data_IF_120760203060
#
_entry.id   IF_120760203060
#
_cell.length_a   1.000
_cell.length_b   1.000
_cell.length_c   1.000
_cell.angle_alpha   90.00
_cell.angle_beta   90.00
_cell.angle_gamma   90.00
#
_symmetry.space_group_name_H-M   'P 1'
#
loop_
_entity.id
_entity.type
_entity.pdbx_description
1 polymer ?
#
# COMPACT_ATOMS: atom_id res chain seq x y z
N UNK A 1 -6.23 6.57 11.69
CA UNK A 1 -4.63 6.96 12.26
C UNK A 1 -4.23 8.18 12.38
N UNK A 2 -5.60 9.21 11.67
CA UNK A 2 -5.82 10.75 11.57
C UNK A 2 -4.98 11.32 13.49
N UNK A 3 -5.00 10.77 14.00
CA UNK A 3 -4.95 11.42 15.37
C UNK A 3 -3.52 11.05 15.63
N UNK A 4 -3.12 10.14 14.92
CA UNK A 4 -1.47 9.55 15.15
C UNK A 4 -0.76 11.04 14.73
N UNK A 5 -0.84 11.21 13.07
CA UNK A 5 -0.94 12.35 12.60
C UNK A 5 -0.93 13.58 13.34
N UNK A 6 -1.98 14.33 13.64
CA UNK A 6 -2.40 15.22 13.99
C UNK A 6 -1.63 15.89 15.26
N UNK A 7 -1.37 14.58 16.12
CA UNK A 7 -0.41 14.67 17.66
C UNK A 7 0.88 14.64 17.16
N UNK A 8 1.66 13.62 16.19
CA UNK A 8 3.28 13.71 15.97
C UNK A 8 3.31 14.37 14.72
N UNK A 9 2.72 14.76 13.92
CA UNK A 9 3.32 15.89 12.70
C UNK A 9 2.98 17.40 12.24
N UNK A 10 1.51 17.64 12.14
CA UNK A 10 0.88 18.84 12.67
C UNK A 10 1.12 19.74 13.40
N UNK A 11 1.87 19.65 14.71
CA UNK A 11 2.94 20.70 15.53
C UNK A 11 3.83 21.38 15.02
N UNK A 12 4.50 20.31 14.04
CA UNK A 12 6.02 20.24 13.72
C UNK A 12 5.96 20.81 12.31
N UNK A 13 4.71 21.73 11.86
CA UNK A 13 4.62 22.00 10.50
C UNK A 13 4.46 21.05 9.18
N UNK A 14 3.68 20.20 9.43
CA UNK A 14 3.34 19.41 8.31
C UNK A 14 1.97 19.95 7.95
N UNK A 15 1.88 19.86 6.74
CA UNK A 15 0.07 19.31 6.23
C UNK A 15 -0.32 18.17 5.82
N UNK A 16 -1.74 17.60 6.49
CA UNK A 16 -2.37 16.16 6.04
C UNK A 16 -3.47 15.65 5.23
N UNK A 17 -3.45 15.50 4.22
CA UNK A 17 -4.29 15.34 3.28
C UNK A 17 -4.55 13.79 3.51
N UNK A 18 -5.99 13.74 3.43
CA UNK A 18 -6.76 12.09 3.47
C UNK A 18 -7.78 12.15 2.16
N UNK A 19 -7.25 11.26 1.16
CA UNK A 19 -7.88 11.82 -0.09
C UNK A 19 -8.94 10.66 -0.07
N UNK A 20 -10.31 10.28 -0.51
CA UNK A 20 -10.84 9.40 -1.10
C UNK A 20 -10.73 8.89 -2.28
N UNK A 21 -10.46 8.04 -2.94
CA UNK A 21 -10.51 7.19 -4.32
C UNK A 21 -11.58 7.71 -4.73
N UNK A 22 -11.51 7.55 -6.33
CA UNK A 22 -13.07 7.65 -7.12
C UNK A 22 -14.37 6.79 -6.91
N UNK A 23 -14.79 7.31 -6.98
CA UNK A 23 -16.74 6.48 -6.39
C UNK A 23 -16.40 5.75 -5.06
N UNK A 24 -15.61 6.60 -4.11
CA UNK A 24 -16.06 6.51 -2.63
C UNK A 24 -16.25 7.69 -1.82
N UNK A 25 -16.75 7.57 -0.49
CA UNK A 25 -17.68 8.75 0.04
C UNK A 25 -17.98 9.87 -0.52
N UNK A 26 -17.49 11.40 -0.75
CA UNK A 26 -17.84 12.47 -1.44
C UNK A 26 -17.20 12.21 -3.05
N UNK A 27 -15.91 11.19 -3.14
CA UNK A 27 -15.33 11.34 -4.43
C UNK A 27 -16.44 10.97 -5.71
N UNK A 28 -16.43 11.64 -6.64
CA UNK A 28 -17.01 11.56 -7.73
C UNK A 28 -16.09 10.50 -8.34
N UNK A 29 -16.76 9.90 -10.20
CA UNK A 29 -16.08 8.64 -10.66
C UNK A 29 -16.95 7.33 -10.19
N UNK A 30 -15.88 6.23 -10.99
CA UNK A 30 -16.42 4.87 -10.61
C UNK A 30 -14.86 4.89 -10.19
N UNK A 31 -15.04 3.64 -8.76
CA UNK A 31 -14.28 2.85 -7.84
C UNK A 31 -13.79 1.71 -8.73
N UNK A 32 -12.09 0.95 -9.39
CA UNK A 32 -12.20 0.77 -10.30
C UNK A 32 -11.01 -0.56 -9.61
N UNK A 33 -10.45 -0.32 -8.33
CA UNK A 33 -9.67 -1.02 -7.67
C UNK A 33 -8.99 -1.20 -8.04
N UNK A 34 -7.64 -0.60 -7.50
CA UNK A 34 -6.37 -0.20 -7.97
C UNK A 34 -6.07 -0.14 -9.11
N UNK A 35 -6.91 0.18 -10.15
CA UNK A 35 -7.05 0.53 -11.53
C UNK A 35 -5.85 1.63 -12.48
N UNK A 36 -6.37 2.05 -13.08
CA UNK A 36 -5.72 3.19 -13.84
C UNK A 36 -6.29 4.63 -13.64
N UNK A 37 -7.45 4.78 -13.15
CA UNK A 37 -8.18 5.70 -12.53
C UNK A 37 -8.25 6.01 -11.32
N UNK A 38 -8.05 5.09 -10.60
CA UNK A 38 -7.44 5.43 -9.15
C UNK A 38 -5.70 5.68 -8.81
N UNK A 39 -5.10 5.07 -9.52
CA UNK A 39 -3.58 5.92 -10.17
C UNK A 39 -3.52 7.18 -10.26
N UNK A 40 -4.52 7.58 -11.39
CA UNK A 40 -4.77 9.00 -11.94
C UNK A 40 -4.85 9.87 -10.73
N UNK A 41 -6.05 9.39 -9.86
CA UNK A 41 -6.42 10.37 -8.89
C UNK A 41 -5.72 10.55 -7.79
N UNK A 42 -4.74 9.79 -7.18
CA UNK A 42 -3.86 10.21 -6.34
C UNK A 42 -2.48 10.72 -7.01
N UNK A 43 -1.89 10.30 -8.44
CA UNK A 43 -1.20 10.91 -8.93
C UNK A 43 -1.38 12.68 -8.95
N UNK A 44 -2.97 13.38 -9.33
CA UNK A 44 -3.38 14.55 -9.42
C UNK A 44 -3.45 14.90 -7.95
N UNK A 45 -3.56 14.66 -6.75
CA UNK A 45 -3.83 14.42 -5.56
C UNK A 45 -2.35 15.34 -4.68
N UNK A 46 -1.20 14.21 -5.35
CA UNK A 46 0.03 14.73 -5.30
C UNK A 46 0.53 15.74 -5.78
N UNK A 47 0.28 15.93 -7.19
CA UNK A 47 0.45 17.20 -8.20
C UNK A 47 -0.08 18.46 -7.43
N UNK A 48 -1.76 18.15 -7.12
CA UNK A 48 -2.19 19.56 -6.17
C UNK A 48 -1.11 20.17 -5.11
N UNK A 49 -1.13 19.38 -3.95
CA UNK A 49 -0.38 18.95 -2.94
C UNK A 49 1.06 19.90 -3.31
N UNK A 50 1.84 19.29 -3.96
CA UNK A 50 2.95 19.51 -4.19
C UNK A 50 3.21 21.14 -5.33
N UNK A 51 1.93 21.79 -5.40
CA UNK A 51 2.08 22.74 -6.39
C UNK A 51 1.22 24.09 -4.96
N UNK A 52 0.76 24.22 -4.29
CA UNK A 52 -0.06 25.16 -2.99
C UNK A 52 1.10 25.61 -2.93
N UNK A 53 0.84 26.97 -2.83
CA UNK A 53 1.61 28.32 -2.02
C UNK A 53 1.79 28.26 -0.40
N UNK A 54 1.51 27.09 0.35
CA UNK A 54 2.02 26.64 1.20
C UNK A 54 2.75 25.68 1.47
N UNK A 55 2.66 24.41 -0.15
CA UNK A 55 3.61 23.93 0.27
C UNK A 55 5.62 24.04 -0.36
N UNK A 56 5.98 23.40 0.58
CA UNK A 56 7.27 23.62 -0.13
C UNK A 56 7.87 22.36 -1.03
N UNK A 57 6.89 21.80 -1.61
CA UNK A 57 6.72 20.82 -2.96
C UNK A 57 7.65 19.57 -2.68
N UNK A 58 7.09 19.22 -1.43
CA UNK A 58 7.85 17.59 -1.40
C UNK A 58 6.56 17.10 -0.32
N UNK A 59 6.01 15.96 -1.02
CA UNK A 59 5.09 15.06 -0.68
C UNK A 59 5.25 13.93 -0.16
N UNK A 60 5.19 13.27 0.60
CA UNK A 60 5.49 11.96 1.27
C UNK A 60 4.11 11.64 1.05
N UNK A 61 3.89 9.67 1.04
CA UNK A 61 2.73 9.02 1.60
C UNK A 61 2.86 8.08 2.60
N UNK A 62 1.94 8.15 3.43
CA UNK A 62 2.15 6.93 4.67
C UNK A 62 0.59 6.34 4.60
N UNK A 63 0.28 5.08 4.74
CA UNK A 63 -0.61 4.40 5.43
C UNK A 63 -0.60 2.79 5.40
N UNK A 64 -1.28 1.94 5.47
CA UNK A 64 -1.38 0.58 5.72
C UNK A 64 -2.44 0.01 4.87
N UNK A 65 -2.04 -1.30 4.19
CA UNK A 65 -3.10 -1.92 3.59
C UNK A 65 -3.52 -1.40 2.54
N UNK A 66 -5.02 -1.18 1.69
CA UNK A 66 -5.23 -0.03 0.93
C UNK A 66 -4.40 1.30 0.69
N UNK A 67 -4.35 1.82 1.74
CA UNK A 67 -3.19 2.83 1.72
C UNK A 67 -2.17 3.19 1.60
N UNK A 68 -1.58 1.62 1.59
CA UNK A 68 -0.10 1.07 1.52
C UNK A 68 -0.32 0.85 -0.10
N UNK A 69 -0.89 0.31 -0.62
CA UNK A 69 -1.33 -0.29 -2.08
C UNK A 69 -1.16 1.49 -2.51
N UNK A 70 -2.06 2.29 -2.48
CA UNK A 70 -2.65 3.79 -3.27
C UNK A 70 -1.28 4.08 -3.52
N UNK A 71 -0.49 3.54 -2.45
CA UNK A 71 1.09 4.63 -2.44
C UNK A 71 2.31 4.17 -3.94
N UNK A 72 1.95 2.58 -4.21
CA UNK A 72 2.71 1.92 -5.32
C UNK A 72 1.88 2.16 -6.54
N UNK A 73 1.05 3.36 -6.24
CA UNK A 73 -0.23 3.52 -7.82
C UNK A 73 0.17 4.72 -8.40
N UNK A 74 0.67 5.82 -6.98
CA UNK A 74 1.42 6.87 -7.07
C UNK A 74 3.00 7.07 -7.90
N UNK A 75 3.55 6.26 -7.07
CA UNK A 75 4.86 5.82 -7.53
C UNK A 75 5.15 5.36 -9.09
N UNK A 76 3.94 4.72 -9.44
CA UNK A 76 4.32 4.12 -10.82
C UNK A 76 3.58 5.27 -11.57
N UNK A 77 2.66 6.41 -11.26
CA UNK A 77 2.44 7.25 -12.48
C UNK A 77 3.61 8.42 -12.39
N UNK A 78 4.40 8.20 -11.08
CA UNK A 78 5.56 9.26 -11.39
C UNK A 78 5.00 10.73 -11.00
N UNK A 79 5.91 11.32 -10.10
CA UNK A 79 5.54 13.00 -9.66
C UNK A 79 7.16 13.45 -9.40
N UNK A 80 7.48 14.83 -9.73
CA UNK A 80 8.48 15.30 -9.12
C UNK A 80 8.06 15.51 -7.81
N UNK A 81 7.04 15.72 -7.14
CA UNK A 81 6.36 16.51 -6.00
C UNK A 81 6.89 15.19 -4.55
N UNK A 82 6.79 13.42 -4.95
CA UNK A 82 6.40 12.50 -4.47
C UNK A 82 8.13 12.58 -3.61
N UNK A 83 8.06 12.55 -3.07
CA UNK A 83 9.68 12.34 -2.55
C UNK A 83 9.89 10.84 -1.32
N UNK A 84 8.63 10.61 -1.11
CA UNK A 84 8.90 8.91 -0.23
C UNK A 84 7.40 8.31 -0.24
N UNK A 85 7.83 7.59 0.23
CA UNK A 85 6.70 6.33 0.60
C UNK A 85 6.92 5.68 1.68
N UNK A 86 5.81 5.68 2.38
CA UNK A 86 5.66 4.33 3.85
C UNK A 86 4.76 3.66 3.64
N UNK A 87 4.57 2.83 2.82
CA UNK A 87 3.56 0.94 2.70
C UNK A 87 4.13 0.37 3.76
N UNK A 88 2.99 0.17 4.63
CA UNK A 88 2.70 -0.46 5.62
C UNK A 88 1.84 -1.59 5.26
N UNK A 89 2.58 -2.99 4.64
CA UNK A 89 1.71 -4.00 4.50
C UNK A 89 0.85 -3.90 3.19
N UNK A 90 1.19 -2.80 2.21
CA UNK A 90 0.86 -2.36 1.08
C UNK A 90 0.65 -3.27 0.42
N UNK A 91 -0.07 -3.83 -0.86
CA UNK A 91 -0.45 -4.67 -1.75
C UNK A 91 0.09 -3.80 -2.85
N UNK A 92 1.41 -4.60 -3.75
CA UNK A 92 2.30 -3.90 -4.58
C UNK A 92 1.59 -4.20 -6.12
N UNK A 93 1.23 -5.30 -6.55
CA UNK A 93 0.28 -5.95 -7.38
C UNK A 93 -0.80 -6.41 -6.71
N UNK A 94 -1.94 -6.53 -7.70
CA UNK A 94 -3.11 -7.39 -7.36
C UNK A 94 -3.10 -8.43 -7.26
N UNK A 95 -2.49 -9.46 -8.59
CA UNK A 95 -2.38 -10.82 -9.03
C UNK A 95 -1.72 -11.62 -7.80
N UNK A 96 -0.37 -11.11 -7.36
CA UNK A 96 -0.12 -12.22 -6.33
C UNK A 96 -0.26 -11.51 -5.01
N UNK A 97 -1.12 -11.35 -5.11
CA UNK A 97 -2.24 -11.40 -3.91
C UNK A 97 -3.26 -12.10 -3.63
N UNK A 98 -4.03 -12.23 -5.17
CA UNK A 98 -4.71 -12.93 -5.14
C UNK A 98 -4.94 -14.81 -5.48
N UNK A 99 -3.92 -14.71 -6.25
CA UNK A 99 -2.75 -16.05 -7.14
C UNK A 99 -1.59 -16.28 -6.66
N UNK A 100 -1.63 -17.45 -5.67
CA UNK A 100 -0.66 -18.04 -5.99
C UNK A 100 -0.04 -19.59 -6.45
N UNK A 101 0.96 -19.07 -7.10
CA UNK A 101 1.63 -20.63 -7.82
C UNK A 101 0.63 -21.35 -9.01
N UNK A 102 -0.35 -20.26 -9.61
CA UNK A 102 -1.32 -20.62 -10.38
C UNK A 102 -2.95 -21.12 -9.87
N UNK A 103 -3.03 -21.03 -8.49
CA UNK A 103 -4.32 -21.13 -8.30
C UNK A 103 -4.72 -19.87 -7.37
N UNK A 104 -5.81 -19.86 -7.50
CA UNK A 104 -6.69 -18.53 -6.63
C UNK A 104 -6.86 -18.90 -5.28
N UNK A 105 -6.73 -18.12 -4.55
CA UNK A 105 -7.36 -18.52 -3.23
C UNK A 105 -8.10 -18.30 -3.12
N UNK A 106 -9.19 -18.68 -1.97
CA UNK A 106 -10.42 -18.35 -1.23
C UNK A 106 -10.97 -17.14 -1.38
N UNK A 107 -9.81 -16.36 -0.97
CA UNK A 107 -9.77 -14.44 -0.72
C UNK A 107 -10.20 -13.68 -1.75
N UNK A 108 -9.78 -14.55 -3.33
CA UNK A 108 -9.60 -13.50 -4.28
C UNK A 108 -11.17 -12.88 -4.41
N UNK A 109 -11.56 -13.58 -4.49
CA UNK A 109 -13.58 -13.41 -4.82
C UNK A 109 -14.04 -13.01 -3.71
N UNK A 110 -13.51 -13.03 -2.64
CA UNK A 110 -14.53 -12.22 -1.31
C UNK A 110 -13.69 -11.20 -1.02
N UNK A 111 -12.54 -10.50 -1.37
CA UNK A 111 -11.67 -9.24 -1.55
C UNK A 111 -12.60 -8.64 -2.37
N UNK A 112 -12.87 -9.15 -3.63
CA UNK A 112 -13.42 -8.05 -5.29
C UNK A 112 -15.00 -7.70 -4.40
N UNK A 113 -15.74 -8.80 -3.73
CA UNK A 113 -16.84 -8.83 -3.35
C UNK A 113 -17.08 -7.48 -2.04
N UNK A 114 -16.09 -7.53 -1.28
CA UNK A 114 -16.06 -6.46 -0.17
C UNK A 114 -15.73 -5.43 -0.92
N UNK A 115 -14.76 -5.30 -1.36
CA UNK A 115 -14.75 -4.01 -2.40
C UNK A 115 -15.98 -3.46 -2.89
N UNK A 116 -16.38 -3.96 -3.98
CA UNK A 116 -17.72 -3.78 -4.10
C UNK A 116 -18.97 -3.30 -3.38
N UNK A 117 -19.08 -4.12 -2.30
CA UNK A 117 -20.37 -4.03 -1.78
C UNK A 117 -20.13 -2.95 -0.64
N UNK A 118 -18.69 -2.52 -0.36
CA UNK A 118 -18.46 -1.09 0.63
C UNK A 118 -18.66 -0.03 -0.02
N UNK A 119 -18.17 -0.17 -1.50
CA UNK A 119 -18.10 0.55 -2.19
C UNK A 119 -19.64 1.01 -2.91
N UNK A 120 -20.86 0.44 -3.12
CA UNK A 120 -22.25 0.14 -3.23
C UNK A 120 -22.98 0.89 -2.13
N UNK A 121 -22.32 0.66 -0.83
CA UNK A 121 -23.25 1.07 0.68
C UNK A 121 -22.79 2.34 0.74
N UNK A 122 -21.84 3.34 0.48
CA UNK A 122 -21.94 4.78 0.05
C UNK A 122 -22.71 5.05 -0.60
N UNK A 123 -22.96 4.70 -1.83
CA UNK A 123 -24.09 5.52 -2.58
C UNK A 123 -24.85 5.04 -3.30
N UNK A 124 -26.08 4.98 -1.49
CA UNK A 124 -27.61 4.55 -1.80
C UNK A 124 -28.11 4.44 -3.21
N UNK A 125 -27.95 3.42 -4.13
CA UNK A 125 -29.00 3.42 -5.10
C UNK A 125 -27.84 3.09 -6.52
N UNK A 126 -26.69 3.81 -6.43
CA UNK A 126 -25.68 4.30 -7.43
C UNK A 126 -24.81 2.95 -7.86
N UNK A 127 -25.32 1.75 -8.55
CA UNK A 127 -24.12 1.21 -9.15
C UNK A 127 -22.99 1.94 -10.59
N UNK A 128 -23.68 2.69 -11.06
CA UNK A 128 -22.69 4.07 -11.69
C UNK A 128 -21.00 4.26 -10.62
N UNK A 129 -20.92 4.07 -9.75
CA UNK A 129 -19.67 4.12 -9.02
C UNK A 129 -19.30 3.00 -8.55
N UNK A 130 -19.14 2.00 -9.39
CA UNK A 130 -18.00 0.89 -9.42
C UNK A 130 -18.04 0.72 -10.98
N UNK A 131 -16.41 1.03 -11.10
CA UNK A 131 -16.21 0.54 -12.54
C UNK A 131 -16.49 -0.56 -13.28
N UNK A 132 -16.75 -0.91 -14.74
CA UNK A 132 -17.16 -2.34 -15.10
C UNK A 132 -16.33 -3.20 -15.21
N UNK A 133 -15.10 -2.92 -15.50
CA UNK A 133 -14.28 -3.54 -14.94
C UNK A 133 -14.03 -4.87 -14.04
N UNK A 134 -14.54 -4.36 -12.29
CA UNK A 134 -14.40 -5.25 -11.42
C UNK A 134 -15.05 -5.56 -11.49
N UNK A 135 -16.68 -5.79 -11.78
CA UNK A 135 -17.58 -7.18 -11.88
C UNK A 135 -17.37 -8.06 -13.38
N UNK A 136 -16.43 -7.39 -14.46
CA UNK A 136 -15.96 -8.23 -14.86
C UNK A 136 -14.66 -9.55 -14.21
N UNK A 137 -13.95 -8.60 -13.68
CA UNK A 137 -12.50 -9.63 -12.51
C UNK A 137 -12.87 -10.24 -11.92
N UNK A 138 -14.36 -9.71 -11.31
CA UNK A 138 -14.92 -10.49 -10.02
C UNK A 138 -15.61 -12.03 -10.67
N UNK A 139 -16.15 -11.87 -11.80
CA UNK A 139 -17.12 -12.92 -12.29
C UNK A 139 -16.12 -14.12 -13.23
N UNK A 140 -15.23 -13.62 -14.25
CA UNK A 140 -14.09 -13.83 -15.13
C UNK A 140 -12.65 -14.70 -14.63
N UNK A 141 -12.18 -14.04 -13.39
CA UNK A 141 -10.54 -14.41 -12.96
C UNK A 141 -10.78 -16.28 -12.60
N UNK A 142 -11.86 -16.12 -11.44
CA UNK A 142 -12.10 -17.56 -11.25
C UNK A 142 -12.26 -18.66 -11.99
N UNK A 143 -12.92 -18.66 -12.90
CA UNK A 143 -13.39 -19.22 -14.28
C UNK A 143 -12.12 -19.63 -15.76
N UNK A 144 -11.52 -18.80 -15.50
CA UNK A 144 -9.99 -18.86 -16.62
C UNK A 144 -9.45 -19.30 -15.37
N UNK A 145 -8.75 -19.36 -14.16
CA UNK A 145 -8.02 -19.91 -13.82
C UNK A 145 -8.65 -21.53 -13.09
N UNK A 146 -9.61 -21.98 -13.12
CA UNK A 146 -10.13 -23.19 -13.21
C UNK A 146 -9.78 -24.20 -14.63
N UNK A 147 -10.01 -23.38 -15.57
CA UNK A 147 -9.63 -23.64 -17.35
C UNK A 147 -7.45 -23.85 -16.99
N UNK A 148 -7.28 -23.57 -16.44
CA UNK A 148 -5.29 -23.73 -17.02
C UNK A 148 -4.54 -22.63 -17.30
N UNK A 149 -5.42 -22.10 -17.96
CA UNK A 149 -5.36 -20.53 -18.57
C UNK A 149 -5.70 -19.00 -18.59
N UNK A 150 -4.96 -18.34 -18.25
CA UNK A 150 -5.79 -16.70 -17.79
C UNK A 150 -6.17 -16.41 -19.29
N UNK A 151 -6.99 -15.95 -19.54
CA UNK A 151 -7.84 -15.40 -20.30
C UNK A 151 -6.88 -13.79 -20.64
N UNK A 152 -6.79 -13.55 -22.29
CA UNK A 152 -5.50 -12.12 -22.50
C UNK A 152 -6.52 -10.88 -21.38
N UNK A 153 -7.94 -10.89 -21.73
CA UNK A 153 -8.70 -10.09 -20.64
C UNK A 153 -8.06 -10.09 -19.52
N UNK A 154 -8.08 -10.70 -19.01
CA UNK A 154 -7.67 -10.87 -17.48
C UNK A 154 -6.08 -10.85 -17.17
N UNK A 155 -5.58 -11.43 -18.25
CA UNK A 155 -3.80 -11.19 -18.15
C UNK A 155 -3.70 -9.61 -17.80
N UNK A 156 -4.32 -8.47 -19.01
CA UNK A 156 -4.48 -6.84 -19.33
C UNK A 156 -5.09 -6.79 -17.41
N UNK A 157 -6.17 -7.36 -17.31
CA UNK A 157 -6.73 -6.46 -15.85
C UNK A 157 -5.91 -6.10 -14.62
N UNK A 158 -4.95 -7.92 -14.62
CA UNK A 158 -4.08 -8.21 -13.39
C UNK A 158 -2.91 -7.13 -13.95
N UNK A 159 -2.17 -7.35 -14.72
CA UNK A 159 -1.11 -5.98 -15.38
C UNK A 159 -1.12 -4.61 -15.36
N UNK A 160 -2.50 -4.38 -15.59
CA UNK A 160 -2.63 -2.93 -15.42
C UNK A 160 -2.95 -2.56 -13.76
N UNK A 161 -3.15 -3.93 -12.82
CA UNK A 161 -2.95 -3.84 -11.12
C UNK A 161 -1.88 -3.91 -10.98
N UNK A 162 -0.78 -4.02 -11.45
CA UNK A 162 1.07 -4.08 -11.48
C UNK A 162 1.22 -2.66 -11.54
N UNK A 163 1.74 -2.33 -9.98
CA UNK A 163 2.49 -0.60 -9.67
C UNK A 163 4.06 -0.98 -9.59
N UNK A 164 4.07 -2.02 -9.04
CA UNK A 164 5.54 -2.02 -8.51
C UNK A 164 6.54 -2.35 -9.43
N UNK A 165 6.53 -2.88 -10.63
CA UNK A 165 7.22 -3.09 -11.77
C UNK A 165 7.73 -1.52 -12.81
N UNK A 166 6.24 -0.85 -12.89
CA UNK A 166 6.06 0.26 -12.94
C UNK A 166 6.38 1.33 -11.95
N UNK A 167 7.15 1.74 -11.11
CA UNK A 167 7.28 2.49 -9.91
C UNK A 167 8.66 2.69 -10.24
N UNK A 168 9.42 1.57 -10.30
CA UNK A 168 10.73 1.33 -10.85
C UNK A 168 11.13 2.25 -12.04
N UNK A 169 10.74 2.70 -13.21
CA UNK A 169 10.60 3.34 -14.41
C UNK A 169 10.40 4.24 -14.17
N UNK A 170 9.41 4.43 -13.38
CA UNK A 170 8.63 6.21 -13.19
C UNK A 170 8.94 7.52 -11.92
N UNK A 171 9.35 6.42 -11.51
CA UNK A 171 9.86 7.34 -10.16
C UNK A 171 11.01 7.21 -9.65
N UNK A 172 11.68 8.28 -8.58
CA UNK A 172 12.48 8.23 -8.02
C UNK A 172 12.99 8.91 -6.56
N UNK A 173 12.36 7.52 -5.60
CA UNK A 173 12.16 8.27 -4.52
C UNK A 173 12.70 7.63 -3.41
N UNK A 174 12.43 7.57 -1.64
CA UNK A 174 12.64 6.55 -0.85
C UNK A 174 11.40 6.37 -0.46
N UNK A 175 11.93 5.05 0.15
CA UNK A 175 10.88 3.87 0.14
C UNK A 175 11.20 3.02 2.13
N UNK A 176 9.84 3.53 2.42
CA UNK A 176 9.90 2.89 4.15
C UNK A 176 9.66 2.12 4.26
N UNK A 177 9.60 0.69 3.61
CA UNK A 177 9.17 -0.50 3.70
C UNK A 177 8.51 -0.96 4.74
N UNK A 178 6.94 -1.20 5.08
CA UNK A 178 7.27 -1.70 6.27
C UNK A 178 6.27 -3.24 6.57
N UNK A 179 6.19 -4.23 6.82
CA UNK A 179 5.56 -5.37 6.60
C UNK A 179 5.71 -6.31 7.99
N UNK A 180 4.51 -7.06 7.86
CA UNK A 180 4.27 -7.70 9.61
C UNK A 180 4.46 -9.02 8.40
N UNK A 181 5.23 -9.77 9.10
CA UNK A 181 5.57 -11.21 8.89
C UNK A 181 4.68 -12.31 9.14
N UNK A 182 3.68 -12.01 9.86
CA UNK A 182 2.55 -12.97 9.95
C UNK A 182 1.15 -12.22 9.53
N UNK A 183 1.50 -11.27 8.97
CA UNK A 183 0.88 -10.60 8.05
C UNK A 183 -0.16 -11.62 7.05
N UNK A 184 -1.49 -12.16 7.14
CA UNK A 184 -2.40 -13.35 6.38
C UNK A 184 -2.84 -12.60 5.32
N UNK A 185 -3.81 -11.29 5.89
CA UNK A 185 -4.36 -10.37 4.92
C UNK A 185 -3.16 -10.15 3.55
N UNK A 186 -2.47 -9.16 3.91
CA UNK A 186 -1.34 -8.74 2.88
C UNK A 186 -0.01 -8.95 2.99
N UNK A 187 0.35 -10.54 2.51
CA UNK A 187 1.44 -11.49 2.85
C UNK A 187 2.56 -10.90 2.49
N UNK A 188 3.63 -11.33 3.11
CA UNK A 188 5.19 -10.76 2.53
C UNK A 188 5.81 -11.39 1.45
N UNK A 189 4.72 -11.81 0.79
CA UNK A 189 5.24 -12.37 -0.87
C UNK A 189 5.06 -10.82 -1.74
N UNK A 190 4.65 -9.85 -1.08
CA UNK A 190 4.20 -9.07 -2.29
C UNK A 190 5.37 -7.97 -2.00
N UNK A 191 6.24 -8.13 -0.59
CA UNK A 191 7.81 -7.83 -0.81
C UNK A 191 9.04 -8.46 -1.20
N UNK A 192 8.59 -10.07 -0.59
CA UNK A 192 9.90 -10.35 -1.24
C UNK A 192 9.80 -11.54 -2.32
N UNK A 193 8.34 -11.42 -2.52
CA UNK A 193 8.14 -12.55 -3.98
C UNK A 193 7.82 -11.35 -5.45
N UNK A 194 7.62 -12.21 -6.46
CA UNK A 194 8.04 -11.51 -7.37
C UNK A 194 7.93 -12.89 -8.48
N UNK A 195 7.49 -12.45 -9.61
CA UNK A 195 7.79 -13.87 -10.96
C UNK A 195 9.19 -14.35 -10.77
N UNK A 196 9.12 -15.60 -10.71
CA UNK A 196 10.26 -16.53 -10.38
C UNK A 196 11.93 -16.02 -10.58
N UNK A 197 12.36 -15.76 -9.01
CA UNK A 197 13.35 -15.54 -9.14
C UNK A 197 13.63 -13.94 -8.52
N UNK A 198 12.49 -12.83 -8.56
CA UNK A 198 12.83 -11.59 -8.27
C UNK A 198 12.48 -11.28 -6.55
N UNK A 199 13.58 -10.52 -5.59
CA UNK A 199 13.08 -10.46 -4.46
C UNK A 199 12.93 -8.87 -5.33
N UNK A 200 11.28 -8.12 -5.01
CA UNK A 200 11.50 -6.62 -4.97
C UNK A 200 12.37 -5.59 -3.92
N UNK A 201 11.74 -6.07 -3.17
CA UNK A 201 12.49 -5.03 -1.96
C UNK A 201 14.58 -4.90 -2.47
N UNK A 202 15.12 -6.24 -2.49
CA UNK A 202 16.27 -6.20 -3.07
C UNK A 202 16.70 -5.18 -4.82
N UNK A 203 15.45 -5.64 -5.54
CA UNK A 203 15.27 -5.11 -6.89
C UNK A 203 15.40 -3.70 -6.79
N UNK A 204 14.47 -2.89 -5.91
CA UNK A 204 14.82 -1.73 -5.65
C UNK A 204 15.60 -1.38 -4.72
N UNK A 205 16.64 -1.79 -4.50
CA UNK A 205 18.23 -1.92 -3.86
C UNK A 205 18.96 -1.70 -4.84
N UNK A 206 19.00 -2.43 -5.71
CA UNK A 206 20.05 -2.82 -6.54
C UNK A 206 19.73 -1.78 -7.98
N UNK A 207 18.63 -1.51 -8.21
CA UNK A 207 17.87 -0.05 -8.92
C UNK A 207 18.51 1.27 -8.64
N UNK A 208 19.24 1.69 -7.22
CA UNK A 208 19.41 2.59 -6.65
C UNK A 208 18.70 3.30 -6.01
N UNK A 209 17.58 3.00 -5.54
CA UNK A 209 16.45 3.68 -4.40
C UNK A 209 17.22 3.63 -2.94
N UNK A 210 16.73 4.79 -2.46
CA UNK A 210 16.74 4.82 -0.67
C UNK A 210 15.86 3.78 -0.33
N UNK A 211 16.13 2.91 0.07
CA UNK A 211 15.12 1.60 0.81
C UNK A 211 15.20 1.46 2.08
N UNK A 212 14.52 1.98 3.37
CA UNK A 212 14.71 1.14 4.54
C UNK A 212 13.32 -0.13 4.65
N UNK A 213 14.07 -1.13 5.19
CA UNK A 213 12.80 -2.08 5.95
C UNK A 213 12.87 -1.96 7.10
N UNK A 214 11.24 -2.30 7.61
CA UNK A 214 10.94 -2.66 8.64
C UNK A 214 10.38 -3.92 8.91
N UNK A 215 10.56 -5.22 9.26
CA UNK A 215 9.95 -6.69 8.97
C UNK A 215 9.64 -7.28 10.43
N UNK A 216 8.64 -7.35 10.63
CA UNK A 216 8.86 -8.43 12.43
C UNK A 216 7.54 -9.26 12.27
N UNK A 217 7.34 -10.35 13.80
CA UNK A 217 6.30 -11.21 13.67
C UNK A 217 4.78 -10.05 14.38
N UNK A 218 4.77 -9.64 13.32
CA UNK A 218 3.08 -9.14 13.66
C UNK A 218 2.51 -9.68 12.26
N UNK A 219 1.31 -9.64 12.62
CA UNK A 219 -0.29 -9.18 11.67
C UNK A 219 0.11 -8.00 10.61
N UNK A 220 -1.53 -7.59 10.66
CA UNK A 220 -1.90 -6.39 9.38
C UNK A 220 -2.00 -5.58 10.49
N UNK A 221 -0.82 -4.97 11.03
CA UNK A 221 -0.78 -3.86 12.15
C UNK A 221 0.31 -2.95 11.38
N UNK A 222 -0.18 -1.45 12.00
CA UNK A 222 1.12 -0.59 12.12
C UNK A 222 1.92 -0.82 13.23
N UNK A 223 3.24 -0.83 12.92
CA UNK A 223 4.21 -1.27 14.56
C UNK A 223 4.36 -1.07 15.52
N UNK A 224 3.09 -0.09 15.88
CA UNK A 224 3.12 0.95 16.96
C UNK A 224 1.98 0.37 17.80
N UNK A 225 1.08 -0.42 16.97
CA UNK A 225 0.01 -0.89 17.58
C UNK A 225 0.16 -2.39 18.32
N UNK A 226 -0.26 -2.18 19.36
CA UNK A 226 -0.36 -3.32 20.48
C UNK A 226 -2.01 -4.44 20.14
N UNK A 227 -1.60 -5.95 18.99
CA UNK A 227 -3.51 -5.88 19.10
C UNK A 227 -3.98 -6.94 19.70
N UNK A 228 -4.84 -7.28 20.35
CA UNK A 228 -5.51 -8.00 20.54
C UNK A 228 -6.23 -8.81 19.81
N UNK A 229 -6.89 -8.13 18.49
CA UNK A 229 -7.25 -8.94 17.90
C UNK A 229 -6.96 -9.88 16.83
N UNK A 230 -5.83 -9.90 16.48
CA UNK A 230 -4.95 -11.07 16.04
C UNK A 230 -4.25 -12.13 16.39
N UNK A 231 -4.44 -12.39 17.75
CA UNK A 231 -4.19 -13.03 18.57
C UNK A 231 -4.93 -14.43 18.01
N UNK A 232 -6.33 -14.38 17.21
CA UNK A 232 -6.76 -15.57 16.39
C UNK A 232 -5.27 -15.91 15.12
N UNK A 233 -5.01 -14.91 14.21
CA UNK A 233 -4.56 -14.86 13.28
C UNK A 233 -2.60 -15.40 13.78
N UNK A 234 -2.27 -14.95 14.80
CA UNK A 234 -1.36 -15.08 14.77
C UNK A 234 -1.04 -16.61 15.49
N UNK A 235 -2.46 -17.02 15.95
CA UNK A 235 -2.27 -18.49 16.11
C UNK A 235 -1.73 -18.60 17.81
N UNK A 236 -1.01 -18.15 18.39
CA UNK A 236 0.04 -17.79 19.51
C UNK A 236 -0.08 -16.58 20.75
N UNK A 237 -0.91 -15.71 20.87
CA UNK A 237 -0.94 -14.48 20.96
C UNK A 237 0.93 -13.84 20.83
N UNK A 238 1.07 -13.78 19.92
CA UNK A 238 2.63 -12.70 19.90
C UNK A 238 2.55 -11.75 19.86
N UNK A 239 1.56 -10.91 19.12
CA UNK A 239 1.16 -9.49 18.99
C UNK A 239 0.46 -9.19 20.46
N UNK A 240 0.39 -10.15 21.42
CA UNK A 240 -0.12 -9.40 22.52
C UNK A 240 0.64 -9.18 23.38
N UNK A 241 2.44 -9.54 23.25
CA UNK A 241 3.15 -9.30 23.61
C UNK A 241 3.87 -7.86 23.44
N UNK A 242 4.36 -6.89 24.60
CA UNK A 242 4.38 -5.44 24.11
C UNK A 242 5.97 -5.41 23.60
N UNK A 243 6.84 -6.59 24.12
CA UNK A 243 8.05 -6.34 23.42
C UNK A 243 8.17 -6.52 22.01
N UNK A 244 7.00 -6.60 21.12
CA UNK A 244 6.89 -6.71 19.64
C UNK A 244 6.28 -5.38 19.04
N UNK A 245 5.84 -4.51 20.10
CA UNK A 245 4.85 -3.18 19.50
C UNK A 245 6.82 -2.30 19.60
N UNK A 246 6.59 -1.33 18.22
CA UNK A 246 7.60 -0.40 17.78
C UNK A 246 7.22 0.61 18.78
N UNK A 247 7.61 1.17 20.02
CA UNK A 247 7.00 2.52 20.86
C UNK A 247 8.03 3.68 20.42
N UNK A 248 9.08 3.67 19.06
CA UNK A 248 9.83 4.43 18.96
C UNK A 248 8.97 4.63 17.69
N UNK A 249 8.47 4.31 17.07
CA UNK A 249 7.61 4.37 15.21
C UNK A 249 7.31 5.75 15.09
N UNK A 250 6.56 6.64 16.10
CA UNK A 250 6.36 7.55 15.69
C UNK A 250 7.64 8.62 15.69
N UNK A 251 8.73 8.52 16.42
CA UNK A 251 9.87 9.13 16.32
C UNK A 251 10.45 8.66 14.73
N UNK A 252 10.90 7.40 14.45
CA UNK A 252 11.74 7.15 13.46
C UNK A 252 10.98 7.28 12.20
N UNK A 253 9.80 7.29 12.11
CA UNK A 253 8.91 7.74 10.95
C UNK A 253 9.16 9.56 10.88
N UNK A 254 8.95 10.12 12.43
CA UNK A 254 8.89 11.67 12.12
C UNK A 254 10.27 12.01 11.50
N UNK A 255 11.74 11.45 11.86
CA UNK A 255 12.72 11.18 11.78
C UNK A 255 13.08 11.20 9.86
N UNK A 256 12.40 10.39 9.57
CA UNK A 256 12.10 9.98 7.97
C UNK A 256 11.33 10.96 7.18
N UNK A 257 10.76 11.16 7.56
CA UNK A 257 9.62 12.62 6.80
C UNK A 257 10.79 14.09 7.08
N UNK A 258 11.44 14.28 8.33
CA UNK A 258 11.74 15.46 8.41
C UNK A 258 13.29 15.57 7.74
N UNK A 259 13.80 14.21 7.06
CA UNK A 259 14.87 14.19 6.16
C UNK A 259 14.50 14.26 4.65
N UNK A 260 13.20 13.40 4.58
CA UNK A 260 12.89 13.30 2.77
C UNK A 260 11.87 14.69 3.00
N UNK A 261 11.39 15.23 3.34
CA UNK A 261 10.55 16.62 3.25
C UNK A 261 11.09 17.25 3.63
N UNK A 262 11.65 18.13 4.54
CA UNK A 262 11.86 18.97 5.01
C UNK A 262 13.78 19.11 4.56
N UNK A 263 14.87 18.12 4.15
CA UNK A 263 16.08 18.19 4.46
C UNK A 263 16.18 18.21 5.87
N UNK A 264 15.92 17.99 7.02
CA UNK A 264 16.29 18.15 7.99
C UNK A 264 16.72 16.88 8.61
N UNK A 265 18.02 16.88 9.40
CA UNK A 265 18.72 15.68 10.27
C UNK A 265 19.84 15.13 9.52
N UNK A 266 19.85 14.03 9.75
CA UNK A 266 20.86 13.12 9.14
C UNK A 266 20.25 12.50 8.07
N UNK A 267 20.61 11.49 7.05
CA UNK A 267 20.12 10.65 6.44
C UNK A 267 19.93 9.50 6.62
N UNK A 268 18.79 8.46 6.96
CA UNK A 268 18.18 7.79 7.66
C UNK A 268 19.28 6.65 7.07
N UNK A 269 19.20 5.34 7.84
CA UNK A 269 20.31 4.40 7.07
C UNK A 269 19.16 4.04 6.25
N UNK A 270 20.21 2.74 5.52
CA UNK A 270 19.41 2.17 4.57
C UNK A 270 19.54 0.82 4.99
N UNK A 271 18.79 0.44 6.35
CA UNK A 271 18.93 -0.68 6.64
C UNK A 271 17.55 -1.81 6.41
N UNK A 272 17.58 -3.31 6.85
CA UNK A 272 16.70 -3.88 7.31
C UNK A 272 16.91 -3.90 8.83
N UNK A 273 15.70 -3.33 9.12
CA UNK A 273 15.24 -3.82 11.03
C UNK A 273 14.74 -4.64 10.53
N UNK A 274 14.82 -5.93 11.80
CA UNK A 274 14.25 -7.03 12.03
C UNK A 274 13.47 -7.24 13.76
N UNK A 275 12.12 -7.11 13.77
CA UNK A 275 11.75 -7.12 15.19
C UNK A 275 11.54 -8.53 15.60
N UNK A 276 12.25 -9.10 16.45
CA UNK A 276 11.88 -10.59 16.81
C UNK A 276 11.31 -10.49 18.21
N UNK A 277 10.69 -11.60 18.03
CA UNK A 277 9.74 -12.00 19.08
C UNK A 277 10.51 -12.81 20.68
N UNK A 278 11.91 -12.62 20.27
CA UNK A 278 12.89 -13.29 21.73
C UNK A 278 13.77 -12.37 22.20
#
# INVERSE_FOLDING_TARGET
RGEFIFENFIPHGYAFAQVSVFGTELSTGCFDYRGLGEGLGIHHAVEWLGTQEWSNGNVGLYGKSYEGATQWEAAAMGSEFLKTIVPVSGTTALHPLLYKNGSAEARSQIMHMNYFSSTVDYNEDDLDNVCPDIAEGLFAGPVTYIAGEMDPYMQNYYDDRSHIDKAINNWQGSIYWVQGMQDWNVDPHQVFGGPPGINWYQEYVDEGFSVRGMFGQWGHHYPDQVSSHDGVNSGNGLEARGNMTRWDWAQDLFEWFEYYLKGIGPEPEQIVQIQRSD
#
